data_IF_105522690089
#
_entry.id   IF_105522690089
#
_cell.length_a   1.000
_cell.length_b   1.000
_cell.length_c   1.000
_cell.angle_alpha   90.00
_cell.angle_beta   90.00
_cell.angle_gamma   90.00
#
_symmetry.space_group_name_H-M   'P 1'
#
loop_
_entity.id
_entity.type
_entity.pdbx_description
1 polymer ?
#
# COMPACT_ATOMS: atom_id res chain seq x y z
N UNK A 1 9.52 19.88 -7.31
CA UNK A 1 8.90 19.50 -8.75
C UNK A 1 8.87 17.94 -9.29
N UNK A 2 7.37 17.58 -9.00
CA UNK A 2 7.40 16.15 -8.92
C UNK A 2 7.23 15.47 -10.89
N UNK A 3 8.60 15.57 -11.66
CA UNK A 3 8.46 15.40 -12.93
C UNK A 3 7.96 14.03 -13.05
N UNK A 4 7.72 13.04 -12.28
CA UNK A 4 7.34 11.67 -12.40
C UNK A 4 5.84 11.35 -12.87
N UNK A 5 5.80 11.42 -13.98
CA UNK A 5 4.25 10.86 -14.67
C UNK A 5 3.95 9.86 -13.81
N UNK A 6 4.76 8.69 -13.35
CA UNK A 6 4.23 7.41 -12.75
C UNK A 6 3.14 7.83 -11.28
N UNK A 7 3.71 9.35 -10.96
CA UNK A 7 2.89 9.53 -9.84
C UNK A 7 1.93 10.45 -10.02
N UNK A 8 1.20 10.42 -11.41
CA UNK A 8 -0.25 11.71 -11.54
C UNK A 8 -1.44 10.66 -10.70
N UNK A 9 -1.33 9.17 -10.53
CA UNK A 9 -2.57 9.30 -9.71
C UNK A 9 -2.76 9.52 -8.38
N UNK A 10 -1.60 10.31 -7.67
CA UNK A 10 -1.54 10.92 -6.37
C UNK A 10 -1.40 11.90 -6.55
N UNK A 11 -1.05 12.78 -7.72
CA UNK A 11 -0.75 14.16 -7.92
C UNK A 11 -1.29 15.30 -6.92
N UNK A 12 -2.81 14.93 -6.89
CA UNK A 12 -3.79 16.26 -5.66
C UNK A 12 -2.94 15.63 -4.56
N UNK A 13 -3.06 14.45 -3.95
CA UNK A 13 -2.86 14.17 -2.39
C UNK A 13 -1.66 14.84 -2.12
N UNK A 14 -0.49 14.94 -3.38
CA UNK A 14 1.44 15.73 -3.21
C UNK A 14 0.69 16.97 -2.91
N UNK A 15 -0.08 17.86 -3.82
CA UNK A 15 -0.08 18.76 -3.36
C UNK A 15 -0.85 19.38 -2.26
N UNK A 16 -1.60 19.01 -1.54
CA UNK A 16 -2.55 18.67 -0.56
C UNK A 16 -1.70 18.64 0.63
N UNK A 17 -0.92 17.80 0.45
CA UNK A 17 -0.29 17.54 1.81
C UNK A 17 -0.15 16.51 2.38
N UNK A 18 -1.42 15.20 1.73
CA UNK A 18 -1.89 14.13 2.34
C UNK A 18 -0.69 13.13 2.55
N UNK A 19 0.03 13.30 2.25
CA UNK A 19 1.48 12.44 2.55
C UNK A 19 2.63 12.81 3.90
N UNK A 20 2.75 12.30 4.49
CA UNK A 20 3.74 12.20 5.54
C UNK A 20 5.06 11.91 5.10
N UNK A 21 6.26 12.88 4.59
CA UNK A 21 7.59 12.38 3.13
C UNK A 21 7.81 11.94 5.07
N UNK A 22 8.22 12.17 6.18
CA UNK A 22 8.99 11.83 7.15
C UNK A 22 8.87 10.57 7.57
N UNK A 23 7.22 10.23 7.78
CA UNK A 23 6.96 8.60 8.51
C UNK A 23 7.33 7.68 7.04
N UNK A 24 6.78 8.18 5.77
CA UNK A 24 7.17 7.68 4.72
C UNK A 24 8.67 7.56 4.24
N UNK A 25 9.83 7.91 4.60
CA UNK A 25 11.23 7.56 4.37
C UNK A 25 11.49 6.78 5.49
N UNK A 26 10.93 7.02 7.00
CA UNK A 26 10.92 6.08 8.06
C UNK A 26 10.73 4.66 7.56
N UNK A 27 9.23 4.29 6.66
CA UNK A 27 8.80 3.39 6.72
C UNK A 27 9.39 2.41 5.73
N UNK A 28 10.13 3.10 4.18
CA UNK A 28 10.80 2.59 3.41
C UNK A 28 12.24 2.23 3.81
N UNK A 29 12.42 2.76 4.87
CA UNK A 29 13.86 2.11 5.63
C UNK A 29 13.62 1.11 6.41
N UNK A 30 12.94 1.47 7.24
CA UNK A 30 12.76 0.14 8.70
C UNK A 30 13.26 -1.28 8.23
N UNK A 31 13.03 -1.94 8.80
CA UNK A 31 14.10 -3.38 8.70
C UNK A 31 13.34 -4.36 9.96
N UNK A 32 12.17 -5.06 9.43
CA UNK A 32 11.56 -5.93 10.19
C UNK A 32 11.78 -6.90 10.68
N UNK A 33 13.41 -7.03 10.44
CA UNK A 33 14.04 -8.36 10.67
C UNK A 33 15.10 -7.74 11.17
N UNK A 34 16.07 -8.14 12.26
CA UNK A 34 17.17 -7.94 13.13
C UNK A 34 18.25 -7.90 12.58
N UNK A 35 17.80 -8.60 10.82
CA UNK A 35 19.92 -8.55 10.26
C UNK A 35 19.46 -7.36 9.36
N UNK A 36 20.87 -6.80 9.67
CA UNK A 36 21.35 -5.31 9.17
C UNK A 36 21.76 -5.45 7.49
N UNK A 37 22.20 -6.74 7.34
CA UNK A 37 22.20 -6.86 5.68
C UNK A 37 21.60 -8.02 5.13
N UNK A 38 20.72 -8.06 4.66
CA UNK A 38 20.18 -9.55 4.28
C UNK A 38 19.49 -9.12 2.53
N UNK A 39 19.53 -10.35 2.11
CA UNK A 39 18.95 -10.00 0.40
C UNK A 39 17.40 -10.09 0.60
N UNK A 40 17.05 -10.32 1.33
CA UNK A 40 15.50 -10.67 1.61
C UNK A 40 14.96 -9.09 2.35
N UNK A 41 16.04 -8.24 3.25
CA UNK A 41 15.80 -6.86 3.24
C UNK A 41 15.99 -6.18 1.77
N UNK A 42 16.82 -5.96 1.25
CA UNK A 42 16.87 -5.44 0.01
C UNK A 42 15.63 -6.34 -1.03
N UNK A 43 15.30 -7.22 -0.80
CA UNK A 43 13.72 -7.63 -1.57
C UNK A 43 12.82 -6.64 -1.29
N UNK A 44 12.79 -6.59 0.39
CA UNK A 44 11.67 -6.04 0.95
C UNK A 44 11.64 -4.21 0.31
N UNK A 45 12.83 -3.98 0.62
CA UNK A 45 12.63 -2.17 0.62
C UNK A 45 12.65 -2.02 -0.64
N UNK A 46 13.25 -2.65 -2.13
CA UNK A 46 12.97 -2.69 -3.13
C UNK A 46 11.42 -2.87 -3.93
N UNK A 47 10.90 -3.81 -3.18
CA UNK A 47 9.39 -3.73 -3.31
C UNK A 47 8.60 -2.71 -2.78
N UNK A 48 8.81 -1.78 -1.67
CA UNK A 48 7.81 -0.84 -1.22
C UNK A 48 8.34 0.44 -2.26
N UNK A 49 9.93 0.72 -2.80
CA UNK A 49 10.19 1.23 -3.45
C UNK A 49 9.10 1.77 -4.51
N UNK A 50 9.27 0.20 -5.50
CA UNK A 50 8.52 0.14 -6.56
C UNK A 50 6.86 0.24 -6.67
N UNK A 51 6.51 0.19 -5.48
CA UNK A 51 5.05 0.25 -4.87
C UNK A 51 4.65 1.84 -4.71
N UNK A 52 5.53 2.82 -4.22
CA UNK A 52 5.24 3.93 -4.04
C UNK A 52 5.73 4.56 -4.91
N UNK A 53 6.36 4.05 -6.16
CA UNK A 53 6.38 5.30 -7.34
C UNK A 53 5.83 4.61 -8.69
N UNK A 54 4.82 3.76 -8.08
CA UNK A 54 3.92 2.93 -8.99
C UNK A 54 4.73 2.56 -10.33
N UNK A 55 5.41 1.74 -10.10
CA UNK A 55 6.51 0.68 -11.21
C UNK A 55 6.37 -0.65 -10.38
N UNK A 56 5.22 -1.23 -9.63
CA UNK A 56 4.97 -2.76 -9.40
C UNK A 56 5.04 -3.15 -10.39
N UNK A 57 5.39 -4.60 -10.60
CA UNK A 57 5.46 -4.90 -11.90
C UNK A 57 3.80 -5.85 -12.11
N UNK A 58 3.09 -4.86 -12.90
CA UNK A 58 1.49 -5.52 -13.19
C UNK A 58 1.76 -5.52 -14.66
N UNK A 59 0.39 -6.29 -14.99
CA UNK A 59 0.71 -7.51 -16.34
C UNK A 59 0.71 -5.96 -17.32
N UNK A 60 0.14 -4.54 -17.10
CA UNK A 60 0.47 -3.90 -18.45
C UNK A 60 2.36 -4.00 -18.28
N UNK A 61 2.80 -3.57 -17.66
CA UNK A 61 4.49 -3.50 -17.18
C UNK A 61 4.99 -4.90 -17.78
N UNK A 62 4.42 -5.60 -17.65
CA UNK A 62 5.06 -7.10 -17.76
C UNK A 62 5.16 -7.11 -19.16
N UNK A 63 3.43 -6.87 -20.04
CA UNK A 63 3.47 -6.78 -21.15
C UNK A 63 4.63 -6.15 -21.77
N UNK A 64 4.61 -5.04 -21.64
CA UNK A 64 5.51 -3.79 -22.38
C UNK A 64 6.66 -4.30 -22.31
N UNK A 65 7.31 -5.30 -20.96
CA UNK A 65 8.49 -5.78 -21.30
C UNK A 65 8.72 -7.01 -21.54
N UNK A 66 7.50 -7.85 -22.14
CA UNK A 66 7.71 -9.43 -22.61
C UNK A 66 6.66 -9.24 -23.72
N UNK A 67 6.76 -8.15 -24.72
CA UNK A 67 5.66 -8.38 -25.69
C UNK A 67 5.03 -9.28 -26.68
N UNK A 68 5.74 -10.21 -26.85
CA UNK A 68 5.64 -11.74 -27.38
C UNK A 68 5.33 -12.83 -26.14
N UNK A 69 5.26 -12.56 -25.14
CA UNK A 69 4.61 -13.47 -24.23
C UNK A 69 3.64 -13.32 -23.86
N UNK A 70 2.86 -11.91 -23.66
CA UNK A 70 1.71 -11.29 -23.48
C UNK A 70 0.54 -11.47 -24.64
N UNK A 71 -0.45 -11.92 -24.33
CA UNK A 71 -1.73 -11.26 -25.33
C UNK A 71 -1.68 -10.11 -26.05
N UNK A 72 -2.14 -9.68 -27.60
CA UNK A 72 -2.01 -8.42 -27.75
C UNK A 72 -3.38 -7.65 -27.45
N UNK A 73 -3.03 -6.34 -27.01
CA UNK A 73 -3.88 -5.56 -26.66
C UNK A 73 -4.08 -5.20 -24.99
N UNK A 74 -5.31 -4.64 -25.00
CA UNK A 74 -5.42 -4.33 -23.40
C UNK A 74 -5.57 -5.73 -22.54
N UNK A 75 -5.06 -5.93 -21.39
CA UNK A 75 -5.07 -7.30 -20.65
C UNK A 75 -6.04 -6.43 -19.29
N UNK A 76 -7.32 -7.10 -18.96
CA UNK A 76 -7.84 -6.67 -18.15
C UNK A 76 -7.47 -7.60 -16.73
N UNK A 77 -7.74 -6.44 -15.60
CA UNK A 77 -7.34 -6.66 -14.23
C UNK A 77 -8.06 -8.54 -14.10
N UNK A 78 -7.00 -9.13 -13.53
CA UNK A 78 -7.36 -10.57 -13.69
C UNK A 78 -7.96 -11.09 -12.42
N UNK A 79 -8.79 -9.58 -11.47
CA UNK A 79 -9.70 -10.11 -10.34
C UNK A 79 -10.74 -9.62 -10.43
N UNK A 80 -11.21 -8.19 -11.15
CA UNK A 80 -12.35 -7.70 -11.60
C UNK A 80 -12.73 -7.84 -13.33
N UNK A 81 -11.58 -8.22 -13.73
CA UNK A 81 -11.94 -8.44 -15.41
C UNK A 81 -12.69 -6.95 -16.01
N UNK A 82 -12.67 -6.48 -15.06
CA UNK A 82 -14.04 -4.31 -15.85
C UNK A 82 -12.48 -3.79 -16.01
N UNK A 83 -11.57 -3.74 -15.44
CA UNK A 83 -10.38 -2.67 -15.95
C UNK A 83 -9.28 -3.02 -16.21
N UNK A 84 -8.42 -1.95 -16.92
CA UNK A 84 -7.09 -2.16 -17.21
C UNK A 84 -6.19 -2.48 -16.12
N UNK A 85 -5.07 -3.81 -16.63
CA UNK A 85 -4.51 -3.98 -15.35
C UNK A 85 -3.52 -3.34 -14.95
N UNK A 86 -3.25 -2.11 -14.32
CA UNK A 86 -2.19 -1.40 -13.94
C UNK A 86 -2.00 -0.88 -12.56
N UNK A 87 -0.58 0.05 -12.02
CA UNK A 87 -0.32 0.39 -10.69
C UNK A 87 -1.62 1.54 -10.30
N UNK A 88 -2.33 1.91 -11.19
CA UNK A 88 -3.55 2.46 -11.08
C UNK A 88 -4.68 2.00 -10.52
N UNK A 89 -4.68 1.04 -11.07
CA UNK A 89 -6.09 0.40 -10.61
C UNK A 89 -6.12 -0.58 -9.66
N UNK A 90 -5.11 -1.52 -9.51
CA UNK A 90 -4.57 -2.37 -8.55
C UNK A 90 -5.17 -2.02 -7.32
N UNK A 91 -4.94 -1.00 -6.59
CA UNK A 91 -5.62 -0.35 -5.40
C UNK A 91 -7.41 0.09 -5.55
N UNK A 92 -7.55 0.12 -6.20
CA UNK A 92 -9.28 0.35 -6.76
C UNK A 92 -9.56 -0.64 -6.64
N UNK A 93 -9.67 -1.61 -7.47
CA UNK A 93 -10.13 -3.13 -7.44
C UNK A 93 -11.48 -3.08 -6.76
N UNK A 94 -12.43 -3.57 -7.11
CA UNK A 94 -13.65 -3.61 -6.36
C UNK A 94 -13.59 -4.64 -5.39
N UNK A 95 -13.43 -5.60 -5.79
CA UNK A 95 -12.99 -6.83 -5.42
C UNK A 95 -12.01 -7.11 -4.03
N UNK A 96 -11.81 -5.98 -3.45
CA UNK A 96 -11.02 -5.91 -2.26
C UNK A 96 -11.65 -4.89 -1.66
N UNK A 97 -12.83 -4.44 -2.02
CA UNK A 97 -13.66 -3.13 -1.16
C UNK A 97 -13.90 -3.37 0.43
N UNK A 98 -14.31 -4.97 0.47
CA UNK A 98 -14.69 -5.22 1.53
C UNK A 98 -13.90 -5.48 3.03
N UNK A 99 -13.20 -6.02 1.87
CA UNK A 99 -11.59 -6.78 2.86
C UNK A 99 -10.84 -5.07 3.46
N UNK A 100 -10.86 -4.45 2.45
CA UNK A 100 -10.22 -2.93 2.57
C UNK A 100 -11.06 -1.98 4.24
N UNK A 101 -12.34 -1.99 3.89
CA UNK A 101 -13.25 -1.54 4.98
C UNK A 101 -12.94 -2.56 6.34
N UNK A 102 -12.79 -3.60 6.31
CA UNK A 102 -12.19 -4.87 7.60
C UNK A 102 -10.68 -4.28 8.24
N UNK A 103 -9.64 -4.21 6.74
CA UNK A 103 -8.79 -3.95 8.02
C UNK A 103 -8.57 -2.71 7.92
N UNK A 104 -9.53 -1.60 7.53
CA UNK A 104 -9.47 -0.07 8.14
C UNK A 104 -9.95 0.17 9.38
N UNK A 105 -11.32 -0.92 9.47
CA UNK A 105 -11.75 -1.07 10.87
C UNK A 105 -10.90 -1.28 12.20
N UNK A 106 -10.33 -2.50 11.96
CA UNK A 106 -9.46 -3.21 12.44
C UNK A 106 -8.42 -2.16 12.99
N UNK A 107 -7.58 -2.14 11.91
CA UNK A 107 -6.52 -0.65 12.12
C UNK A 107 -7.02 0.51 13.00
N UNK A 108 -8.24 0.90 13.16
CA UNK A 108 -8.70 1.67 13.54
C UNK A 108 -8.94 1.50 15.17
N UNK A 109 -9.16 0.17 16.00
CA UNK A 109 -9.27 -0.32 16.45
C UNK A 109 -8.00 -0.12 17.14
N UNK A 110 -7.12 -0.73 16.60
CA UNK A 110 -5.51 -1.46 17.24
C UNK A 110 -4.91 0.12 17.51
N UNK A 111 -5.33 0.88 16.67
CA UNK A 111 -4.70 2.25 16.85
C UNK A 111 -5.02 2.87 17.79
N UNK A 112 -6.31 2.87 18.36
CA UNK A 112 -7.12 3.03 19.70
C UNK A 112 -6.45 2.67 20.78
N UNK A 113 -6.63 1.10 20.34
CA UNK A 113 -5.80 0.62 21.93
C UNK A 113 -4.24 0.73 22.46
N UNK A 114 -3.59 0.84 21.06
CA UNK A 114 -2.31 1.34 21.01
C UNK A 114 -1.90 2.41 21.62
N UNK A 115 -2.55 3.54 21.24
CA UNK A 115 -2.47 5.06 21.96
C UNK A 115 -3.34 4.97 23.44
N UNK A 116 -4.33 4.21 23.47
CA UNK A 116 -4.61 4.22 25.10
C UNK A 116 -3.91 3.45 25.93
N UNK A 117 -3.00 2.67 25.67
CA UNK A 117 -1.59 1.98 26.27
C UNK A 117 -0.62 2.78 26.35
N UNK A 118 -0.33 3.76 25.61
CA UNK A 118 0.83 4.73 26.08
C UNK A 118 0.48 5.76 25.69
N UNK A 119 -0.70 6.60 26.25
CA UNK A 119 -1.12 7.71 26.81
C UNK A 119 -1.30 7.83 28.33
N UNK A 120 -1.25 9.28 28.80
CA UNK A 120 -1.78 9.22 30.33
C UNK A 120 -3.24 9.58 30.47
N UNK A 121 -4.08 10.04 28.94
CA UNK A 121 -5.00 10.72 28.48
C UNK A 121 -5.98 9.47 28.48
N UNK A 122 -6.72 8.93 29.25
CA UNK A 122 -7.51 7.99 29.12
C UNK A 122 -9.13 8.37 28.79
N UNK A 123 -8.96 9.32 28.02
CA UNK A 123 -10.08 10.64 27.38
C UNK A 123 -10.85 10.17 25.80
N UNK A 124 -12.11 9.96 26.30
CA UNK A 124 -13.20 9.04 24.96
C UNK A 124 -12.98 9.76 23.45
N UNK A 125 -11.88 11.45 24.10
CA UNK A 125 -11.45 12.07 22.34
C UNK A 125 -10.72 11.37 21.39
N UNK A 126 -9.92 10.36 22.21
CA UNK A 126 -8.78 9.64 21.31
C UNK A 126 -10.26 8.93 19.99
N UNK A 127 -11.07 8.25 20.27
CA UNK A 127 -11.78 7.23 19.88
C UNK A 127 -12.61 8.23 18.34
N UNK A 128 -13.36 9.77 18.85
CA UNK A 128 -13.77 10.57 18.47
C UNK A 128 -12.74 10.51 16.96
N UNK A 129 -11.57 11.46 17.50
CA UNK A 129 -10.02 11.55 17.05
C UNK A 129 -9.96 10.69 15.40
N UNK A 130 -10.12 9.45 16.07
CA UNK A 130 -9.75 8.41 14.98
C UNK A 130 -11.03 7.71 14.17
N UNK A 131 -12.15 8.26 14.62
CA UNK A 131 -13.63 7.84 13.92
C UNK A 131 -13.69 9.30 12.98
N UNK A 132 -13.43 10.77 13.54
CA UNK A 132 -13.38 11.52 12.44
C UNK A 132 -12.04 12.10 11.65
N UNK A 133 -11.10 10.96 11.56
CA UNK A 133 -9.92 10.79 10.27
C UNK A 133 -10.70 10.20 9.20
N UNK A 134 -10.04 11.16 8.07
CA UNK A 134 -10.41 10.75 6.46
C UNK A 134 -9.94 9.06 6.51
N UNK A 135 -8.85 8.79 6.82
CA UNK A 135 -7.79 7.19 6.47
C UNK A 135 -9.40 6.79 7.08
N UNK A 136 -9.63 6.70 8.03
CA UNK A 136 -10.53 5.74 8.77
C UNK A 136 -12.02 5.78 8.48
N UNK A 137 -12.44 6.34 7.32
CA UNK A 137 -14.13 6.73 6.62
C UNK A 137 -13.69 5.56 5.85
N UNK A 138 -14.77 4.55 6.19
CA UNK A 138 -15.43 3.36 5.44
C UNK A 138 -16.45 3.60 4.65
N UNK A 139 -17.21 4.39 4.73
CA UNK A 139 -18.44 4.84 4.25
C UNK A 139 -18.36 5.14 2.34
N UNK A 140 -17.73 4.85 2.30
CA UNK A 140 -17.49 4.69 0.83
C UNK A 140 -18.30 2.97 0.26
N UNK A 141 -19.28 3.17 -1.21
CA UNK A 141 -20.22 2.10 -1.36
C UNK A 141 -19.07 1.13 -2.13
N UNK A 142 -18.90 1.30 -3.33
CA UNK A 142 -17.98 0.84 -4.04
C UNK A 142 -16.86 0.06 -3.88
N UNK A 143 -16.25 1.07 -4.85
CA UNK A 143 -14.08 0.68 -4.67
C UNK A 143 -13.91 2.02 -3.75
N UNK A 144 -12.93 1.46 -3.09
CA UNK A 144 -11.75 2.80 -2.52
C UNK A 144 -11.80 4.08 -3.12
N UNK A 145 -11.82 4.70 -2.92
CA UNK A 145 -12.13 6.55 -4.15
C UNK A 145 -10.55 6.74 -4.24
N UNK A 146 -9.67 6.89 -5.40
CA UNK A 146 -8.75 7.60 -5.30
C UNK A 146 -8.42 8.61 -4.47
N UNK A 147 -8.91 9.26 -3.81
CA UNK A 147 -8.49 10.40 -3.14
C UNK A 147 -8.14 10.14 -1.84
N UNK A 148 -8.90 9.02 -1.34
CA UNK A 148 -8.95 8.28 0.21
C UNK A 148 -7.45 8.19 0.29
N UNK A 149 -7.54 8.00 1.92
CA UNK A 149 -6.33 8.36 2.32
C UNK A 149 -5.73 6.54 2.29
N UNK A 150 -6.22 6.06 2.15
CA UNK A 150 -6.31 4.58 1.99
C UNK A 150 -5.69 3.94 1.03
N UNK A 151 -5.73 4.72 -0.16
CA UNK A 151 -4.84 4.53 -1.34
C UNK A 151 -3.72 4.94 -1.58
N UNK A 152 -3.36 5.84 -0.84
CA UNK A 152 -1.59 5.60 -0.49
C UNK A 152 -1.19 4.98 0.60
N UNK A 153 -2.09 4.00 1.04
CA UNK A 153 -1.62 2.98 2.14
C UNK A 153 -1.19 1.73 1.11
N UNK A 154 -2.08 1.39 0.41
CA UNK A 154 -1.99 0.46 -0.99
C UNK A 154 -0.47 0.70 -1.65
N UNK A 155 -0.22 1.74 -1.72
CA UNK A 155 0.87 2.67 -2.45
C UNK A 155 2.76 2.64 -1.33
N UNK A 156 1.99 2.21 -0.20
CA UNK A 156 3.75 2.21 1.01
C UNK A 156 3.75 3.99 1.36
N UNK A 157 2.66 4.72 0.92
CA UNK A 157 2.88 5.57 1.36
C UNK A 157 2.03 6.37 2.86
N UNK A 158 2.50 7.08 3.65
CA UNK A 158 1.99 7.10 4.77
C UNK A 158 1.20 8.43 4.50
N UNK A 159 -0.19 8.64 4.99
CA UNK A 159 -1.21 9.06 5.07
C UNK A 159 -0.60 10.37 6.49
N UNK A 160 -0.99 12.07 6.13
CA UNK A 160 -0.28 12.65 6.84
C UNK A 160 -1.41 12.98 8.10
N UNK A 161 -2.74 12.12 8.04
CA UNK A 161 -3.72 12.32 8.95
C UNK A 161 -3.01 10.75 10.02
N UNK A 162 -2.94 9.82 9.64
CA UNK A 162 -2.08 9.05 10.33
C UNK A 162 -0.83 9.68 11.18
N UNK A 163 -0.13 10.05 10.82
CA UNK A 163 0.59 10.80 11.82
C UNK A 163 0.39 11.54 12.50
N UNK A 164 -0.39 12.92 12.35
CA UNK A 164 -0.94 13.87 13.07
C UNK A 164 -1.73 13.10 14.38
N UNK A 165 -2.24 12.01 14.53
CA UNK A 165 -2.83 10.97 15.75
C UNK A 165 -1.35 10.75 16.55
N UNK A 166 -0.55 10.21 16.31
CA UNK A 166 0.63 9.93 16.76
C UNK A 166 1.50 11.46 17.35
N UNK A 167 1.36 12.03 16.82
CA UNK A 167 2.21 13.28 16.87
C UNK A 167 1.15 14.20 18.28
N UNK A 168 -0.16 13.87 18.16
CA UNK A 168 -1.34 14.39 19.28
C UNK A 168 -1.27 13.89 20.67
N UNK A 169 -0.78 12.33 20.32
CA UNK A 169 -0.54 11.76 21.66
C UNK A 169 0.43 11.32 22.28
N UNK A 170 1.50 11.09 21.27
CA UNK A 170 3.07 10.82 21.74
C UNK A 170 3.79 11.81 21.54
N UNK A 171 4.14 12.52 22.40
CA UNK A 171 4.90 13.24 22.26
C UNK A 171 6.69 12.76 23.00
N UNK A 172 7.02 11.83 22.81
CA UNK A 172 8.53 11.30 22.94
C UNK A 172 8.51 10.96 21.26
N UNK A 173 9.57 11.34 20.98
CA UNK A 173 10.07 10.75 19.28
C UNK A 173 9.81 9.80 19.18
N UNK A 174 10.85 9.23 19.62
CA UNK A 174 11.68 7.30 19.96
C UNK A 174 10.26 6.49 20.21
N UNK A 175 9.54 6.94 21.00
CA UNK A 175 8.80 6.24 21.29
C UNK A 175 7.40 5.85 20.07
N UNK A 176 7.46 7.30 19.79
CA UNK A 176 6.10 7.75 18.81
C UNK A 176 6.88 6.57 17.27
N UNK A 177 8.39 6.85 17.15
CA UNK A 177 8.26 6.07 15.97
C UNK A 177 8.44 4.44 16.22
N UNK A 178 9.14 4.02 17.36
CA UNK A 178 8.60 2.35 17.79
C UNK A 178 7.25 2.03 17.45
N UNK A 179 6.37 3.14 18.11
CA UNK A 179 5.08 2.45 18.06
C UNK A 179 4.47 2.49 16.55
N UNK A 180 4.53 3.88 16.02
CA UNK A 180 3.90 3.72 15.06
C UNK A 180 4.66 2.59 13.96
N UNK A 181 5.92 2.48 13.85
CA UNK A 181 6.38 1.01 13.09
C UNK A 181 5.69 0.13 13.13
N UNK A 182 5.80 -0.15 14.66
CA UNK A 182 4.58 -1.56 14.63
C UNK A 182 3.47 -1.90 14.58
N UNK A 183 2.90 -0.76 14.76
CA UNK A 183 1.52 -0.70 14.41
C UNK A 183 1.66 -0.63 12.58
N UNK A 184 2.28 0.39 11.87
CA UNK A 184 2.36 0.44 10.58
C UNK A 184 2.48 -0.81 9.94
N UNK A 185 3.76 -1.92 10.52
CA UNK A 185 3.96 -3.22 9.89
C UNK A 185 3.19 -4.12 9.94
N UNK A 186 1.94 -4.04 10.92
CA UNK A 186 0.90 -5.22 10.74
C UNK A 186 -0.45 -4.42 9.53
N UNK A 187 -0.64 -3.41 9.52
CA UNK A 187 -1.06 -3.04 8.98
C UNK A 187 -0.83 -3.19 7.67
N UNK A 188 0.24 -3.12 7.15
CA UNK A 188 0.98 -2.72 5.92
C UNK A 188 1.00 -4.27 5.29
N UNK A 189 1.41 -5.73 6.35
CA UNK A 189 1.46 -6.61 6.37
C UNK A 189 -0.09 -7.27 5.67
N UNK A 190 -1.19 -6.83 6.47
CA UNK A 190 -2.60 -6.81 6.37
C UNK A 190 -2.95 -6.39 4.61
N UNK A 191 -2.39 -5.21 4.11
CA UNK A 191 -2.51 -4.92 2.54
C UNK A 191 -1.94 -5.95 1.65
N UNK A 192 -0.53 -5.98 1.84
CA UNK A 192 0.00 -6.69 1.23
C UNK A 192 -0.33 -8.08 0.83
N UNK A 193 -0.68 -8.54 1.43
CA UNK A 193 -1.52 -9.88 1.42
C UNK A 193 -2.76 -9.71 1.16
N UNK A 194 -3.59 -9.45 1.64
CA UNK A 194 -5.13 -9.10 0.22
C UNK A 194 -4.61 -8.70 -0.99
N UNK A 195 -3.56 -7.34 -1.04
CA UNK A 195 -3.65 -6.86 -2.81
C UNK A 195 -2.31 -7.81 -3.13
N UNK A 196 -1.36 -7.08 -2.43
CA UNK A 196 -0.35 -7.86 -3.49
C UNK A 196 0.32 -9.05 -3.85
N UNK A 197 0.34 -9.82 -2.54
CA UNK A 197 0.17 -11.75 -2.31
C UNK A 197 -0.91 -12.16 -2.91
N UNK A 198 -2.29 -12.06 -2.81
CA UNK A 198 -3.57 -12.88 -3.87
C UNK A 198 -3.11 -12.41 -5.59
N UNK A 199 -2.87 -11.28 -5.79
CA UNK A 199 -2.67 -10.41 -7.37
C UNK A 199 -1.75 -11.49 -7.47
N UNK A 200 -0.06 -11.55 -6.85
CA UNK A 200 0.83 -12.05 -7.75
C UNK A 200 0.42 -13.61 -7.56
N UNK A 201 -0.39 -14.22 -7.12
CA UNK A 201 -0.46 -15.70 -6.77
C UNK A 201 -1.32 -15.92 -8.42
N UNK A 202 -2.70 -14.93 -8.55
CA UNK A 202 -3.41 -14.97 -9.40
C UNK A 202 -2.87 -14.88 -10.57
N UNK A 203 -1.99 -13.56 -10.70
CA UNK A 203 -1.40 -14.03 -12.30
C UNK A 203 -0.64 -14.61 -12.46
N UNK A 204 0.35 -15.56 -11.78
CA UNK A 204 0.98 -16.79 -11.69
C UNK A 204 0.31 -17.91 -12.04
N UNK A 205 -0.83 -18.23 -11.60
CA UNK A 205 -2.13 -19.15 -12.48
C UNK A 205 -2.30 -18.73 -13.52
N UNK A 206 -3.11 -17.15 -13.78
CA UNK A 206 -2.97 -16.69 -15.50
C UNK A 206 -1.86 -17.09 -16.33
N UNK A 207 -0.78 -16.67 -15.69
CA UNK A 207 0.45 -16.36 -16.44
C UNK A 207 0.92 -17.99 -17.00
N UNK A 208 0.49 -19.29 -16.03
CA UNK A 208 0.59 -20.90 -16.51
C UNK A 208 -0.18 -21.19 -17.32
N UNK A 209 -1.71 -20.79 -17.62
CA UNK A 209 -2.70 -20.93 -18.46
C UNK A 209 -2.13 -20.48 -19.95
N UNK A 210 -1.56 -19.23 -20.04
CA UNK A 210 -0.65 -19.00 -21.05
C UNK A 210 0.52 -19.47 -21.29
N UNK A 211 1.00 -20.85 -20.10
CA UNK A 211 2.65 -21.29 -20.92
C UNK A 211 3.52 -20.38 -20.65
N UNK A 212 3.60 -19.16 -20.18
CA UNK A 212 4.21 -17.99 -19.74
C UNK A 212 5.08 -18.51 -18.48
N UNK A 213 6.58 -18.46 -18.48
CA UNK A 213 6.95 -19.13 -17.54
C UNK A 213 8.45 -17.99 -17.00
N UNK A 214 8.81 -18.32 -15.68
CA UNK A 214 10.17 -17.61 -15.41
C UNK A 214 11.24 -17.99 -16.28
N UNK A 215 11.62 -18.95 -17.05
CA UNK A 215 12.63 -19.18 -17.88
C UNK A 215 12.03 -18.49 -18.92
N UNK A 216 10.91 -18.52 -19.25
CA UNK A 216 10.50 -17.93 -20.96
C UNK A 216 11.07 -16.30 -20.62
N UNK A 217 10.54 -15.86 -19.36
CA UNK A 217 10.74 -14.41 -19.04
C UNK A 217 12.37 -13.94 -19.21
N UNK A 218 13.09 -14.85 -18.49
CA UNK A 218 14.76 -14.40 -18.00
C UNK A 218 15.69 -14.74 -19.40
N UNK A 219 14.91 -15.89 -21.00
CA UNK A 219 15.33 -15.62 -21.82
C UNK A 219 14.87 -14.94 -23.21
N UNK A 220 14.01 -14.31 -22.56
CA UNK A 220 13.30 -13.11 -23.46
C UNK A 220 14.07 -12.63 -24.47
N UNK A 221 14.92 -12.24 -23.97
CA UNK A 221 16.05 -11.11 -24.89
C UNK A 221 17.54 -12.00 -25.36
N UNK A 222 17.91 -12.93 -25.03
CA UNK A 222 19.06 -14.25 -25.48
C UNK A 222 18.51 -14.95 -26.66
#
# INVERSE_FOLDING_TARGET
>A
MVNNKALSPIKQQIIDGDIDWTFTKEWLNSNDQDALCSAKLSKQQGNRIKKCNFIYPTIDIQQCNYPRLYPLGSIPCIECANAHDDNMHVGLCREHSNQIKNILTRAAHDLQELIMKNTKDKNFTVKDIIKTTPLFDISFVDALPQSHPGYLLIHHLVPSDLTKIFNIYINDKKLRFSLFSKFFSTLMSSIDTLIWTRRASLIKQWENTLSITKNKKRFYRK
#
